data_IF_509533905313
#
_entry.id   IF_509533905313
#
_cell.length_a   1.000
_cell.length_b   1.000
_cell.length_c   1.000
_cell.angle_alpha   90.00
_cell.angle_beta   90.00
_cell.angle_gamma   90.00
#
_symmetry.space_group_name_H-M   'P 1'
#
loop_
_entity.id
_entity.type
_entity.pdbx_description
1 polymer ?
#
# COMPACT_ATOMS: atom_id res chain seq x y z
N UNK A 1 -1.41 -15.70 4.38
CA UNK A 1 -2.70 -15.02 4.54
C UNK A 1 -3.16 -15.05 2.95
N UNK A 2 -4.41 -15.53 2.15
CA UNK A 2 -4.33 -15.05 0.55
C UNK A 2 -4.60 -14.05 0.36
N UNK A 3 -5.62 -12.90 1.20
CA UNK A 3 -5.64 -11.27 0.98
C UNK A 3 -5.48 -11.03 2.15
N UNK A 4 -5.50 -9.74 2.17
CA UNK A 4 -6.02 -8.45 2.88
C UNK A 4 -6.13 -7.13 2.49
N UNK A 5 -7.34 -6.51 2.43
CA UNK A 5 -7.48 -5.30 2.49
C UNK A 5 -7.57 -4.20 3.73
N UNK A 6 -6.96 -3.69 3.72
CA UNK A 6 -6.99 -2.19 4.93
C UNK A 6 -7.37 -0.57 4.28
N UNK A 7 -8.81 -0.08 4.76
CA UNK A 7 -8.82 1.15 4.77
C UNK A 7 -8.51 1.62 6.28
N UNK A 8 -7.59 3.16 5.72
CA UNK A 8 -7.02 3.07 6.75
C UNK A 8 -7.23 5.13 7.29
N UNK A 9 -7.20 5.50 8.06
CA UNK A 9 -6.79 6.99 8.67
C UNK A 9 -6.50 7.17 9.81
N UNK A 10 -4.89 6.33 9.99
CA UNK A 10 -4.30 6.20 10.85
C UNK A 10 -2.50 7.22 10.56
N UNK A 11 -2.21 7.74 11.48
CA UNK A 11 -0.87 7.95 11.35
C UNK A 11 0.25 6.77 10.83
N UNK A 12 1.05 7.85 9.91
CA UNK A 12 2.32 6.65 9.98
C UNK A 12 3.36 5.39 10.79
N UNK A 13 3.20 5.87 12.02
CA UNK A 13 3.51 5.68 13.55
C UNK A 13 3.12 4.73 13.83
N UNK A 14 1.22 4.69 13.81
CA UNK A 14 0.60 3.30 14.01
C UNK A 14 0.51 2.42 13.36
N UNK A 15 0.49 2.53 11.40
CA UNK A 15 1.01 1.75 10.77
C UNK A 15 2.59 0.92 11.23
N UNK A 16 3.42 1.35 11.35
CA UNK A 16 4.85 1.40 11.97
C UNK A 16 4.35 0.18 13.07
N UNK A 17 3.56 0.63 13.87
CA UNK A 17 3.45 -0.65 14.65
C UNK A 17 2.76 -1.81 14.47
N UNK A 18 1.68 -1.97 13.66
CA UNK A 18 0.63 -2.50 13.51
C UNK A 18 2.08 -3.71 11.56
N UNK A 19 2.47 -2.70 11.38
CA UNK A 19 3.76 -3.97 10.32
C UNK A 19 4.69 -4.48 11.27
N UNK A 20 5.09 -3.58 12.51
CA UNK A 20 6.28 -4.76 13.08
C UNK A 20 5.48 -6.12 13.97
N UNK A 21 4.04 -5.53 14.82
CA UNK A 21 3.39 -6.36 15.03
C UNK A 21 3.08 -7.58 14.29
N UNK A 22 3.12 -7.75 13.14
CA UNK A 22 2.79 -8.56 11.94
C UNK A 22 4.15 -9.04 11.21
N UNK A 23 5.29 -9.35 11.48
CA UNK A 23 6.12 -9.64 10.90
C UNK A 23 6.35 -10.80 10.42
N UNK A 24 5.30 -11.83 11.02
CA UNK A 24 6.07 -13.47 10.81
C UNK A 24 4.77 -13.81 9.94
N UNK A 25 4.07 -12.67 9.30
CA UNK A 25 2.82 -12.76 8.44
C UNK A 25 2.91 -12.66 7.18
N UNK A 26 3.30 -13.71 6.09
CA UNK A 26 3.23 -13.21 4.74
C UNK A 26 1.79 -13.01 3.89
N UNK A 27 1.26 -12.12 3.04
CA UNK A 27 0.26 -11.62 2.58
C UNK A 27 0.27 -11.70 1.18
N UNK A 28 -0.39 -12.66 0.63
CA UNK A 28 -0.17 -12.82 -0.82
C UNK A 28 -0.45 -11.64 -1.75
N UNK A 29 -1.96 -11.40 -1.51
CA UNK A 29 -1.95 -9.95 -1.62
C UNK A 29 -2.59 -8.94 -1.07
N UNK A 30 -1.78 -7.83 -0.81
CA UNK A 30 -1.94 -6.90 0.05
C UNK A 30 -2.41 -5.45 -0.57
N UNK A 31 -3.73 -5.17 -0.11
CA UNK A 31 -4.73 -3.49 -0.35
C UNK A 31 -4.81 -2.46 0.40
N UNK A 32 -3.85 -1.38 0.34
CA UNK A 32 -3.99 -0.60 1.19
C UNK A 32 -4.76 0.98 0.38
N UNK A 33 -5.85 1.25 1.08
CA UNK A 33 -6.28 2.60 0.70
C UNK A 33 -6.29 3.11 2.30
N UNK A 34 -5.28 4.43 2.20
CA UNK A 34 -4.74 5.53 3.11
C UNK A 34 -5.20 6.73 2.84
N UNK A 35 -6.28 7.51 3.67
CA UNK A 35 -7.26 8.21 3.51
C UNK A 35 -6.76 9.55 4.86
N UNK A 36 -5.78 10.09 4.25
CA UNK A 36 -5.44 11.19 5.45
C UNK A 36 -5.51 12.84 4.60
N UNK A 37 -6.39 13.44 5.60
CA UNK A 37 -7.06 14.55 5.25
C UNK A 37 -6.11 15.59 5.20
N UNK A 38 -4.98 15.77 6.21
CA UNK A 38 -4.33 17.05 6.46
C UNK A 38 -2.87 16.99 7.18
N UNK A 39 -2.29 16.03 7.24
CA UNK A 39 -0.83 15.92 7.85
C UNK A 39 0.40 15.96 6.90
N UNK A 40 1.43 16.35 7.16
CA UNK A 40 2.73 15.83 6.05
C UNK A 40 3.42 15.06 6.11
N UNK A 41 3.24 14.24 7.39
CA UNK A 41 3.90 13.15 8.12
C UNK A 41 3.53 11.98 7.85
N UNK A 42 2.76 11.54 7.17
CA UNK A 42 1.83 10.93 6.90
C UNK A 42 2.00 9.58 5.38
N UNK A 43 3.16 10.12 4.78
CA UNK A 43 3.76 8.86 3.82
C UNK A 43 3.31 7.69 4.14
N UNK A 44 3.08 6.80 3.44
CA UNK A 44 3.18 5.18 4.91
C UNK A 44 4.48 4.37 3.59
N UNK A 45 4.66 4.97 2.46
CA UNK A 45 5.64 4.34 1.89
C UNK A 45 6.99 4.20 2.52
N UNK A 46 7.81 4.83 3.63
CA UNK A 46 8.66 4.41 3.74
C UNK A 46 8.62 3.06 4.29
N UNK A 47 7.93 3.12 5.61
CA UNK A 47 7.04 1.69 6.05
C UNK A 47 6.83 0.63 5.87
N UNK A 48 6.06 0.48 4.17
CA UNK A 48 6.23 -0.38 3.30
C UNK A 48 7.17 -1.03 3.19
N UNK A 49 8.29 -0.06 2.39
CA UNK A 49 9.28 -0.17 1.94
C UNK A 49 10.03 -1.32 2.92
N UNK A 50 10.16 -0.87 4.07
CA UNK A 50 11.36 -1.05 5.49
C UNK A 50 10.70 -2.51 6.16
N UNK A 51 9.29 -2.65 6.05
CA UNK A 51 8.43 -3.99 6.39
C UNK A 51 7.75 -5.13 5.89
N UNK A 52 7.75 -4.75 4.74
CA UNK A 52 7.03 -5.48 3.31
C UNK A 52 7.67 -5.61 2.52
N UNK A 53 8.74 -4.40 1.76
CA UNK A 53 9.45 -5.07 0.72
C UNK A 53 10.83 -6.05 1.05
N UNK A 54 11.56 -5.32 1.65
CA UNK A 54 12.42 -5.51 2.38
C UNK A 54 12.64 -7.15 3.37
N UNK A 55 11.39 -7.36 4.08
CA UNK A 55 11.07 -8.56 4.58
C UNK A 55 10.26 -9.36 3.15
N UNK A 56 10.03 -9.41 1.98
CA UNK A 56 9.44 -10.10 1.08
C UNK A 56 8.23 -11.01 1.88
N UNK A 57 7.61 -9.23 2.30
CA UNK A 57 5.85 -10.33 2.91
C UNK A 57 5.01 -9.90 2.01
N UNK A 58 4.91 -10.16 1.05
CA UNK A 58 3.66 -9.93 0.11
C UNK A 58 4.56 -10.45 -1.64
N UNK A 59 3.29 -11.02 -2.71
CA UNK A 59 3.34 -11.16 -3.66
C UNK A 59 3.05 -10.01 -4.22
N UNK A 60 1.64 -9.86 -4.09
CA UNK A 60 1.16 -8.83 -4.99
C UNK A 60 0.83 -7.73 -3.74
N UNK A 61 0.82 -6.17 -4.31
CA UNK A 61 0.81 -5.07 -3.53
C UNK A 61 0.03 -3.61 -4.74
N UNK A 62 -1.35 -3.33 -4.24
CA UNK A 62 -2.06 -2.18 -4.37
C UNK A 62 -1.61 -1.23 -3.53
N UNK A 63 -1.26 0.57 -3.40
CA UNK A 63 -1.82 1.37 -2.33
C UNK A 63 -2.18 2.50 -3.11
N UNK A 64 -3.75 3.65 -2.34
CA UNK A 64 -3.42 4.62 -2.87
C UNK A 64 -2.68 4.79 -1.19
N UNK A 65 -2.20 5.88 -1.61
CA UNK A 65 -2.09 7.08 -0.44
C UNK A 65 -1.54 8.44 -1.03
N UNK A 66 -1.66 9.81 -0.29
CA UNK A 66 -0.87 10.97 -0.53
C UNK A 66 0.34 10.75 -1.45
N UNK A 67 0.80 9.98 -2.34
CA UNK A 67 2.02 10.41 -2.48
C UNK A 67 2.64 11.62 -3.43
N UNK A 68 1.71 12.12 -3.88
CA UNK A 68 1.82 13.55 -4.38
C UNK A 68 2.26 14.11 -3.83
N UNK A 69 3.11 15.44 -3.66
CA UNK A 69 3.16 16.42 -2.74
C UNK A 69 2.91 18.00 -3.11
N UNK A 70 2.05 17.88 -1.76
CA UNK A 70 0.92 19.13 -1.25
C UNK A 70 1.75 20.63 -1.95
N UNK A 71 1.04 20.58 -3.09
CA UNK A 71 0.93 21.88 -3.76
C UNK A 71 -0.34 22.53 -3.22
N UNK A 72 -0.21 23.71 -1.97
CA UNK A 72 -1.13 23.61 -1.49
C UNK A 72 -2.36 24.54 -2.14
N UNK A 73 -1.91 25.07 -3.36
CA UNK A 73 -3.00 25.46 -4.70
C UNK A 73 -3.61 24.55 -5.39
N UNK A 74 -3.45 22.88 -4.99
CA UNK A 74 -4.70 22.04 -5.78
C UNK A 74 -4.80 20.87 -4.64
N UNK A 75 -5.99 20.67 -4.64
CA UNK A 75 -6.73 19.50 -3.91
C UNK A 75 -5.90 18.20 -4.02
N UNK A 76 -5.19 17.56 -2.68
CA UNK A 76 -4.46 17.12 -2.71
C UNK A 76 -5.01 15.94 -3.28
N UNK A 77 -4.78 15.17 -4.68
CA UNK A 77 -5.27 13.81 -5.32
C UNK A 77 -4.56 12.92 -4.91
N UNK A 78 -5.13 11.74 -3.82
CA UNK A 78 -4.42 10.14 -3.41
C UNK A 78 -3.68 10.09 -4.87
N UNK A 79 -2.55 9.40 -4.68
CA UNK A 79 -1.42 9.07 -5.91
C UNK A 79 -2.51 7.49 -5.71
N UNK A 80 -1.91 6.48 -6.71
CA UNK A 80 -2.13 5.19 -7.15
C UNK A 80 -0.35 4.75 -7.10
N UNK A 81 -0.08 4.35 -6.21
CA UNK A 81 1.39 3.29 -5.95
C UNK A 81 1.83 3.13 -7.59
N UNK A 82 0.93 2.50 -8.10
CA UNK A 82 1.01 2.23 -10.03
C UNK A 82 1.42 3.09 -10.49
N UNK A 83 1.15 4.30 -10.62
CA UNK A 83 1.89 5.32 -11.20
C UNK A 83 3.28 5.89 -10.87
N UNK A 84 3.74 5.54 -9.86
CA UNK A 84 5.02 6.42 -9.41
C UNK A 84 5.88 4.61 -9.95
N UNK A 85 6.55 5.21 -11.48
CA UNK A 85 7.30 4.27 -12.02
C UNK A 85 8.62 3.84 -11.74
N UNK A 86 9.72 4.98 -10.74
CA UNK A 86 10.71 4.32 -10.51
C UNK A 86 10.54 3.33 -9.02
N UNK A 87 9.23 3.89 -8.19
CA UNK A 87 8.82 3.13 -6.95
C UNK A 87 8.42 1.58 -7.67
N UNK A 88 7.66 1.23 -8.64
CA UNK A 88 6.95 0.18 -9.07
C UNK A 88 8.55 -0.62 -9.93
N UNK A 89 9.51 -0.25 -10.31
CA UNK A 89 10.32 -0.46 -10.40
C UNK A 89 11.32 -1.49 -9.58
N UNK A 90 11.63 -0.59 -8.19
CA UNK A 90 11.89 -0.93 -7.01
C UNK A 90 11.57 -1.62 -6.23
N UNK A 91 10.06 -2.19 -6.29
CA UNK A 91 9.50 -3.47 -5.86
C UNK A 91 9.60 -4.63 -6.37
N UNK A 92 9.79 -4.31 -7.51
CA UNK A 92 9.60 -5.54 -9.12
C UNK A 92 10.94 -6.14 -8.83
N UNK A 93 12.13 -5.53 -8.42
CA UNK A 93 13.43 -5.89 -7.92
C UNK A 93 13.69 -6.77 -6.80
N UNK A 94 12.57 -6.40 -6.11
CA UNK A 94 12.62 -7.93 -4.69
C UNK A 94 11.32 -8.57 -5.11
N UNK A 95 10.89 -8.95 -6.39
CA UNK A 95 9.97 -10.06 -6.88
C UNK A 95 8.28 -9.59 -6.22
N UNK A 96 8.04 -8.26 -5.92
CA UNK A 96 6.85 -8.03 -5.69
C UNK A 96 5.92 -7.00 -6.73
N UNK A 97 4.96 -7.94 -7.11
CA UNK A 97 3.89 -7.41 -7.98
C UNK A 97 2.74 -6.10 -7.95
N UNK A 98 3.65 -4.59 -8.26
CA UNK A 98 2.78 -4.10 -8.11
C UNK A 98 1.80 -3.81 -8.86
N UNK A 99 0.37 -3.53 -8.47
CA UNK A 99 -0.97 -3.11 -9.75
C UNK A 99 -1.48 -2.06 -9.04
N UNK A 100 -2.76 -1.47 -9.88
CA UNK A 100 -3.10 -0.52 -9.72
C UNK A 100 -4.22 -1.09 -8.58
N UNK A 101 -4.93 0.14 -7.93
CA UNK A 101 -5.86 -0.43 -6.71
C UNK A 101 -7.25 -0.62 -7.45
N UNK A 102 -7.53 -0.34 -8.14
CA UNK A 102 -8.79 -0.39 -8.66
C UNK A 102 -8.86 -2.42 -9.54
N UNK A 103 -7.67 -2.26 -10.12
CA UNK A 103 -7.94 -3.65 -10.75
C UNK A 103 -7.29 -4.87 -9.67
N UNK A 104 -6.29 -4.41 -8.44
CA UNK A 104 -6.31 -5.34 -7.91
C UNK A 104 -7.63 -5.87 -6.40
N UNK A 105 -8.06 -4.63 -6.15
CA UNK A 105 -9.54 -5.04 -5.72
C UNK A 105 -10.18 -5.57 -6.19
N UNK A 106 -10.61 -5.46 -7.28
CA UNK A 106 -11.72 -6.17 -7.81
C UNK A 106 -11.65 -7.74 -8.26
N UNK A 107 -10.35 -7.91 -8.37
CA UNK A 107 -9.64 -9.26 -8.67
C UNK A 107 -9.83 -9.83 -7.25
N UNK A 108 -9.82 -9.26 -6.52
CA UNK A 108 -9.82 -10.09 -4.87
C UNK A 108 -11.59 -10.07 -4.16
N UNK A 109 -12.37 -8.61 -4.78
CA UNK A 109 -13.73 -8.85 -4.82
C UNK A 109 -14.53 -10.41 -5.47
N UNK A 110 -14.13 -10.44 -6.71
CA UNK A 110 -14.54 -12.04 -7.56
C UNK A 110 -13.65 -13.23 -6.46
N UNK A 111 -12.73 -12.88 -6.32
CA UNK A 111 -12.08 -14.15 -5.32
C UNK A 111 -13.15 -14.71 -3.96
N UNK A 112 -13.32 -13.30 -3.07
CA UNK A 112 -14.32 -14.00 -1.93
C UNK A 112 -15.69 -14.12 -2.59
N UNK A 113 -15.95 -13.78 -3.75
CA UNK A 113 -17.56 -14.44 -4.69
C UNK A 113 -17.53 -16.00 -4.53
N UNK A 114 -16.17 -16.78 -4.93
CA UNK A 114 -16.22 -17.61 -5.57
C UNK A 114 -16.17 -18.70 -4.28
N UNK A 115 -15.94 -18.31 -2.70
CA UNK A 115 -15.78 -19.29 -1.62
C UNK A 115 -17.05 -19.48 -1.29
#
# INVERSE_FOLDING_TARGET
MEYLCLFLCIKASDLEVFLRNSQNTFIKKLVIYNYIEYSDDNNILPFIKKYIMNEKRVEYLAIIDNFLKKDPRYIVESGDLSHLKNEVEEFKLRDIKVRCYNKLLNSSYWFIKDI
#
